data_IF_302010089099
#
_entry.id   IF_302010089099
#
_cell.length_a   1.000
_cell.length_b   1.000
_cell.length_c   1.000
_cell.angle_alpha   90.00
_cell.angle_beta   90.00
_cell.angle_gamma   90.00
#
_symmetry.space_group_name_H-M   'P 1'
#
loop_
_entity.id
_entity.type
_entity.pdbx_description
1 polymer ?
#
# COMPACT_ATOMS: atom_id res chain seq x y z
N UNK A 1 0.56 9.34 3.74
CA UNK A 1 1.76 10.50 3.07
C UNK A 1 2.80 9.56 1.67
N UNK A 2 3.27 10.87 0.67
CA UNK A 2 4.29 9.98 0.11
C UNK A 2 5.74 9.78 0.34
N UNK A 3 6.71 9.02 0.66
CA UNK A 3 8.07 9.32 0.93
C UNK A 3 8.72 10.28 0.15
N UNK A 4 8.45 10.45 -0.76
CA UNK A 4 9.06 11.94 -1.29
C UNK A 4 8.55 13.25 -0.34
N UNK A 5 7.54 13.15 0.22
CA UNK A 5 6.90 14.22 1.03
C UNK A 5 6.96 14.12 2.12
N UNK A 6 7.47 12.98 3.21
CA UNK A 6 7.96 12.40 4.30
C UNK A 6 8.92 11.38 4.19
N UNK A 7 10.45 11.41 4.06
CA UNK A 7 11.10 10.64 3.46
C UNK A 7 11.76 9.53 5.31
N UNK A 8 11.34 9.90 5.81
CA UNK A 8 11.40 9.87 7.38
C UNK A 8 11.33 7.80 7.46
N UNK A 9 10.66 7.07 7.29
CA UNK A 9 10.31 5.84 7.66
C UNK A 9 11.48 5.10 6.67
N UNK A 10 11.72 5.79 5.05
CA UNK A 10 12.71 4.95 4.55
C UNK A 10 14.04 4.87 4.63
N UNK A 11 14.54 6.82 5.83
CA UNK A 11 15.67 6.95 6.37
C UNK A 11 15.99 6.24 7.64
N UNK A 12 15.12 5.79 8.01
CA UNK A 12 14.85 4.55 9.54
C UNK A 12 15.38 3.86 9.04
N UNK A 13 14.43 2.84 7.70
CA UNK A 13 14.98 1.96 7.11
C UNK A 13 16.89 1.32 6.56
N UNK A 14 17.16 2.71 5.87
CA UNK A 14 18.45 2.41 5.24
C UNK A 14 19.25 2.80 6.85
N UNK A 15 19.03 3.41 7.54
CA UNK A 15 20.31 3.39 8.69
C UNK A 15 20.10 1.70 9.53
N UNK A 16 18.72 1.74 9.45
CA UNK A 16 18.98 0.27 10.40
C UNK A 16 19.63 -1.40 9.79
N UNK A 17 19.37 -1.04 7.64
CA UNK A 17 19.75 -2.17 7.24
C UNK A 17 21.42 -1.07 7.22
N UNK A 18 22.17 0.02 7.04
CA UNK A 18 23.17 0.08 7.63
C UNK A 18 24.04 -0.34 8.76
N UNK A 19 23.38 -0.27 10.19
CA UNK A 19 24.19 -0.55 11.03
C UNK A 19 23.92 -2.26 11.88
N UNK A 20 23.19 -2.83 11.01
CA UNK A 20 23.18 -4.17 11.30
C UNK A 20 22.94 -5.30 10.34
N UNK A 21 23.70 -4.81 9.16
CA UNK A 21 24.22 -5.42 8.20
C UNK A 21 23.67 -6.61 7.80
N UNK A 22 22.30 -6.49 7.70
CA UNK A 22 21.49 -8.11 7.32
C UNK A 22 21.41 -8.35 6.33
N UNK A 23 21.71 -10.11 6.87
CA UNK A 23 22.10 -10.69 5.41
C UNK A 23 21.18 -10.18 3.54
N UNK A 24 22.00 -10.10 2.73
CA UNK A 24 21.66 -9.58 1.28
C UNK A 24 20.16 -10.47 0.79
N UNK A 25 19.47 -10.32 0.29
CA UNK A 25 18.64 -11.77 0.03
C UNK A 25 19.13 -11.81 -1.33
N UNK A 26 19.24 -13.26 -1.18
CA UNK A 26 19.75 -13.74 -2.54
C UNK A 26 19.28 -13.15 -4.00
N UNK A 27 20.13 -12.05 -4.52
CA UNK A 27 20.16 -11.59 -5.65
C UNK A 27 19.05 -12.13 -7.16
N UNK A 28 18.67 -13.18 -7.13
CA UNK A 28 18.27 -14.22 -8.25
C UNK A 28 17.41 -15.05 -7.80
N UNK A 29 16.33 -16.12 -7.48
CA UNK A 29 16.29 -17.65 -6.95
C UNK A 29 17.03 -17.76 -7.75
N UNK A 30 18.15 -18.57 -6.54
CA UNK A 30 18.86 -19.60 -6.91
C UNK A 30 18.81 -20.35 -8.37
N UNK A 31 19.32 -20.29 -9.34
CA UNK A 31 19.49 -21.01 -10.76
C UNK A 31 18.72 -22.56 -10.13
N UNK A 32 19.81 -23.17 -8.93
CA UNK A 32 19.12 -24.40 -8.57
C UNK A 32 17.60 -24.42 -8.22
N UNK A 33 17.09 -23.35 -8.09
CA UNK A 33 15.32 -24.21 -7.85
C UNK A 33 14.90 -24.18 -8.97
N UNK A 34 15.14 -23.38 -9.81
CA UNK A 34 14.62 -23.52 -11.50
C UNK A 34 15.10 -25.15 -11.81
N UNK A 35 16.12 -25.51 -11.60
CA UNK A 35 16.73 -26.95 -12.11
C UNK A 35 15.87 -27.99 -11.16
N UNK A 36 15.88 -27.45 -10.06
CA UNK A 36 15.03 -28.70 -9.05
C UNK A 36 13.47 -28.07 -9.51
N UNK A 37 12.80 -27.79 -9.94
CA UNK A 37 11.18 -27.63 -10.27
C UNK A 37 11.32 -28.23 -12.14
N UNK A 38 12.53 -27.69 -12.74
CA UNK A 38 12.48 -28.98 -14.22
C UNK A 38 12.97 -30.02 -14.20
N UNK A 39 13.67 -30.85 -12.63
CA UNK A 39 13.83 -31.87 -12.40
C UNK A 39 12.75 -33.09 -12.11
N UNK A 40 11.48 -32.49 -11.59
CA UNK A 40 9.87 -32.97 -11.06
C UNK A 40 9.39 -32.77 -12.42
N UNK A 41 9.76 -32.21 -13.83
CA UNK A 41 8.74 -32.33 -14.97
C UNK A 41 9.48 -33.56 -16.02
N UNK A 42 8.62 -34.51 -16.50
CA UNK A 42 8.88 -35.03 -17.19
C UNK A 42 10.18 -34.51 -18.74
N UNK A 43 10.77 -35.85 -19.06
CA UNK A 43 11.90 -34.88 -20.27
C UNK A 43 11.11 -33.95 -21.53
N UNK A 44 10.04 -34.56 -21.64
CA UNK A 44 9.39 -34.28 -23.19
C UNK A 44 8.64 -33.01 -23.06
N UNK A 45 8.83 -32.71 -21.72
CA UNK A 45 7.88 -31.34 -21.35
C UNK A 45 8.92 -30.20 -20.94
N UNK A 46 10.20 -30.69 -20.16
CA UNK A 46 11.18 -29.83 -19.71
C UNK A 46 11.14 -28.29 -20.62
N UNK A 47 11.11 -28.08 -21.80
CA UNK A 47 11.53 -27.02 -22.44
C UNK A 47 9.86 -26.13 -22.47
N UNK A 48 8.68 -26.87 -22.54
CA UNK A 48 7.54 -25.83 -22.56
C UNK A 48 7.51 -25.66 -21.25
N UNK A 49 7.94 -26.47 -19.77
CA UNK A 49 7.54 -26.03 -18.25
C UNK A 49 8.86 -24.38 -18.09
N UNK A 50 10.17 -24.83 -18.95
CA UNK A 50 10.92 -23.85 -18.89
C UNK A 50 10.41 -22.08 -19.28
N UNK A 51 9.45 -22.15 -20.92
CA UNK A 51 8.97 -21.45 -21.37
C UNK A 51 7.88 -20.65 -20.50
N UNK A 52 7.21 -21.47 -19.71
CA UNK A 52 6.08 -21.09 -18.95
C UNK A 52 6.41 -20.05 -17.63
N UNK A 53 7.73 -20.85 -17.17
CA UNK A 53 8.30 -20.30 -16.01
C UNK A 53 9.25 -18.94 -16.61
N UNK A 54 9.77 -18.71 -17.44
CA UNK A 54 9.55 -17.23 -18.12
C UNK A 54 8.81 -16.55 -18.17
N UNK A 55 7.62 -17.17 -18.89
CA UNK A 55 6.26 -16.28 -19.27
C UNK A 55 5.61 -15.68 -17.49
N UNK A 56 5.95 -16.37 -16.65
CA UNK A 56 5.32 -16.58 -15.10
C UNK A 56 5.94 -14.77 -14.76
N UNK A 57 7.50 -15.19 -15.01
CA UNK A 57 8.72 -14.34 -14.51
C UNK A 57 7.98 -12.72 -14.90
N UNK A 58 7.86 -12.97 -16.37
CA UNK A 58 7.83 -11.60 -16.81
C UNK A 58 6.42 -11.01 -16.34
N UNK A 59 5.18 -12.08 -15.95
CA UNK A 59 3.91 -11.80 -15.48
C UNK A 59 4.40 -11.15 -14.60
N UNK A 60 4.90 -11.42 -13.54
CA UNK A 60 5.19 -11.08 -12.32
C UNK A 60 5.82 -9.77 -12.32
N UNK A 61 6.63 -9.43 -12.78
CA UNK A 61 7.57 -8.34 -13.17
C UNK A 61 6.43 -7.26 -13.92
N UNK A 62 6.03 -7.74 -14.63
CA UNK A 62 4.83 -7.06 -15.45
C UNK A 62 3.44 -6.15 -14.72
N UNK A 63 3.22 -7.33 -13.85
CA UNK A 63 2.15 -6.77 -12.76
C UNK A 63 2.92 -5.54 -11.67
N UNK A 64 3.80 -6.10 -11.26
CA UNK A 64 4.93 -5.12 -10.39
C UNK A 64 4.94 -3.66 -10.99
N UNK A 65 5.37 -3.08 -12.52
CA UNK A 65 5.39 -2.28 -13.26
C UNK A 65 4.11 -1.09 -13.69
N UNK A 66 2.94 -2.43 -13.32
CA UNK A 66 2.00 -1.51 -13.43
C UNK A 66 1.27 -0.99 -12.08
N UNK A 67 1.11 -1.52 -11.51
CA UNK A 67 0.80 -1.36 -9.97
C UNK A 67 1.42 -0.21 -9.72
N UNK A 68 3.09 -0.06 -10.06
CA UNK A 68 4.01 1.14 -9.91
C UNK A 68 3.51 2.15 -10.60
N UNK A 69 3.20 1.99 -12.26
CA UNK A 69 2.50 2.94 -12.96
C UNK A 69 1.43 3.51 -12.23
N UNK A 70 0.49 3.02 -12.04
CA UNK A 70 -0.78 3.33 -11.19
C UNK A 70 -0.63 4.34 -10.02
N UNK A 71 0.53 3.51 -8.76
CA UNK A 71 1.16 5.08 -8.16
C UNK A 71 1.49 6.14 -8.59
N UNK A 72 2.27 6.17 -9.26
CA UNK A 72 2.76 7.17 -9.90
C UNK A 72 2.21 8.13 -10.68
N UNK A 73 1.10 7.50 -11.41
CA UNK A 73 -0.49 8.55 -11.96
C UNK A 73 -0.89 8.98 -10.87
N UNK A 74 -1.19 8.42 -9.83
CA UNK A 74 -2.07 8.93 -8.51
C UNK A 74 -0.74 9.91 -8.18
N UNK A 75 0.64 10.02 -8.05
CA UNK A 75 1.07 10.66 -7.04
C UNK A 75 1.25 12.35 -8.06
N UNK A 76 1.04 12.36 -8.92
CA UNK A 76 0.93 13.64 -10.17
C UNK A 76 -0.33 13.84 -9.45
N UNK A 77 -1.67 13.24 -9.53
CA UNK A 77 -3.12 13.57 -9.51
C UNK A 77 -2.85 14.52 -8.34
N UNK A 78 -2.54 13.81 -7.19
CA UNK A 78 -2.29 14.29 -5.35
C UNK A 78 -1.84 15.83 -6.00
N UNK A 79 -0.35 15.86 -6.69
CA UNK A 79 -0.40 18.23 -6.50
C UNK A 79 -0.83 18.16 -7.26
N UNK A 80 -1.73 17.84 -7.98
CA UNK A 80 -3.46 18.88 -8.99
C UNK A 80 -4.09 19.51 -8.15
N UNK A 81 -4.47 18.07 -7.36
CA UNK A 81 -5.51 18.64 -6.44
C UNK A 81 -5.19 19.29 -4.81
N UNK A 82 -4.03 19.11 -4.65
CA UNK A 82 -3.31 19.58 -3.55
C UNK A 82 -3.08 21.04 -4.19
N UNK A 83 -2.76 21.53 -5.69
CA UNK A 83 -3.02 22.63 -5.93
C UNK A 83 -3.70 23.31 -5.78
N UNK A 84 -5.65 23.03 -6.33
CA UNK A 84 -6.46 23.20 -6.38
C UNK A 84 -6.67 23.50 -4.99
N UNK A 85 -6.69 22.75 -4.47
CA UNK A 85 -6.67 22.84 -2.68
C UNK A 85 -6.45 24.24 -1.82
N UNK A 86 -5.20 24.29 -2.78
CA UNK A 86 -4.62 25.67 -2.15
C UNK A 86 -4.99 27.11 -2.69
N UNK A 87 -5.44 27.04 -3.92
CA UNK A 87 -6.30 28.30 -4.87
C UNK A 87 -7.23 28.21 -3.90
N UNK A 88 -8.65 27.42 -3.92
CA UNK A 88 -9.75 27.36 -2.88
C UNK A 88 -9.60 27.54 -1.30
N UNK A 89 -8.06 27.54 -0.75
CA UNK A 89 -7.77 28.00 0.47
C UNK A 89 -7.70 29.64 0.49
N UNK A 90 -7.22 29.75 -0.58
CA UNK A 90 -6.56 31.29 -1.18
C UNK A 90 -7.58 32.50 -1.01
N UNK A 91 -8.75 31.81 -1.34
CA UNK A 91 -10.12 32.43 -1.91
C UNK A 91 -11.19 32.45 -0.52
N UNK A 92 -10.59 31.36 0.33
CA UNK A 92 -11.77 31.04 1.44
C UNK A 92 -12.83 29.93 1.28
N UNK A 93 -12.86 29.81 0.14
CA UNK A 93 -13.79 28.37 -0.25
C UNK A 93 -13.43 27.10 0.76
N UNK A 94 -12.33 26.98 0.87
CA UNK A 94 -11.55 25.71 1.97
C UNK A 94 -11.21 26.53 2.89
N UNK A 95 -11.49 25.67 3.94
CA UNK A 95 -10.72 26.02 5.27
C UNK A 95 -9.52 25.09 5.23
N UNK A 96 -9.29 23.97 5.10
CA UNK A 96 -7.52 23.37 4.37
C UNK A 96 -7.41 23.44 3.17
N UNK A 97 -5.78 23.33 2.71
CA UNK A 97 -5.96 22.78 1.35
C UNK A 97 -6.46 21.62 1.42
N UNK A 98 -6.07 20.56 2.31
CA UNK A 98 -6.35 18.97 2.24
C UNK A 98 -7.71 18.95 2.38
N UNK A 99 -8.37 19.83 2.27
CA UNK A 99 -10.25 19.44 2.44
C UNK A 99 -10.67 19.32 1.21
N UNK A 100 -10.06 19.48 0.05
CA UNK A 100 -10.05 19.01 -1.69
C UNK A 100 -10.20 17.32 -1.76
N UNK A 101 -9.48 16.73 -0.57
CA UNK A 101 -9.71 15.04 -1.07
C UNK A 101 -11.54 14.35 -0.61
N UNK A 102 -12.14 15.33 0.00
CA UNK A 102 -13.37 15.36 0.59
C UNK A 102 -14.45 15.33 -0.73
N UNK A 103 -14.06 15.75 -2.11
CA UNK A 103 -14.49 16.78 -3.16
C UNK A 103 -14.43 15.08 -3.74
N UNK A 104 -15.60 15.31 -4.76
CA UNK A 104 -15.26 14.43 -6.45
C UNK A 104 -14.72 15.28 -7.09
N UNK A 105 -14.17 14.58 -8.17
CA UNK A 105 -13.69 14.67 -9.40
C UNK A 105 -14.03 16.01 -10.36
N UNK A 106 -15.36 15.95 -10.24
CA UNK A 106 -16.60 17.06 -10.91
C UNK A 106 -17.01 17.92 -9.88
N UNK A 107 -16.94 17.89 -8.55
CA UNK A 107 -17.41 19.37 -7.61
C UNK A 107 -15.51 19.92 -7.61
N UNK A 108 -14.51 18.96 -7.43
CA UNK A 108 -13.29 19.67 -7.75
C UNK A 108 -13.17 20.53 -9.13
N UNK A 109 -13.14 19.99 -10.31
CA UNK A 109 -13.79 20.88 -11.53
C UNK A 109 -14.52 21.99 -11.48
N UNK A 110 -15.34 21.83 -10.61
CA UNK A 110 -16.44 23.00 -10.63
C UNK A 110 -15.83 24.16 -9.70
N UNK A 111 -14.70 23.89 -8.74
CA UNK A 111 -14.32 24.80 -7.59
C UNK A 111 -13.07 25.48 -9.09
N UNK A 112 -12.40 24.92 -9.72
CA UNK A 112 -11.02 25.29 -10.48
C UNK A 112 -11.76 26.37 -12.10
N UNK A 113 -13.31 26.03 -12.28
CA UNK A 113 -13.92 26.86 -13.49
C UNK A 113 -14.49 27.85 -12.91
N UNK A 114 -14.67 27.46 -11.50
CA UNK A 114 -15.55 28.95 -10.82
C UNK A 114 -17.40 28.69 -10.80
N UNK A 115 -17.45 27.55 -11.29
CA UNK A 115 -18.46 27.42 -11.21
C UNK A 115 -19.57 27.22 -9.71
N UNK A 116 -18.35 26.64 -8.92
CA UNK A 116 -18.41 26.92 -7.55
C UNK A 116 -17.51 27.71 -6.47
N UNK A 117 -17.72 29.22 -6.96
CA UNK A 117 -17.58 30.31 -6.63
C UNK A 117 -17.79 30.86 -4.67
N UNK A 118 -17.01 31.48 -4.29
CA UNK A 118 -16.89 32.19 -3.06
C UNK A 118 -18.38 32.32 -3.01
N UNK A 119 -19.29 32.70 -3.48
CA UNK A 119 -20.61 32.83 -3.02
C UNK A 119 -21.09 31.89 -2.20
N UNK A 120 -20.78 30.24 -3.09
CA UNK A 120 -21.04 29.20 -1.96
C UNK A 120 -20.07 28.64 -1.18
N UNK A 121 -19.37 29.47 -0.78
CA UNK A 121 -18.15 29.39 0.67
C UNK A 121 -19.03 28.20 1.71
N UNK A 122 -19.92 28.91 1.98
CA UNK A 122 -20.94 28.27 3.48
C UNK A 122 -21.04 26.74 3.19
N UNK A 123 -21.64 26.79 1.98
CA UNK A 123 -22.35 25.11 1.48
C UNK A 123 -20.73 24.03 1.23
N UNK A 124 -20.08 24.77 0.51
CA UNK A 124 -18.40 24.34 0.30
C UNK A 124 -17.88 23.67 1.40
N UNK A 125 -17.35 24.36 2.61
CA UNK A 125 -17.47 24.36 3.66
C UNK A 125 -18.31 22.74 4.78
N UNK A 126 -19.38 23.43 4.82
CA UNK A 126 -19.93 22.52 5.13
C UNK A 126 -19.73 20.92 4.84
N UNK A 127 -20.11 20.80 3.65
CA UNK A 127 -19.92 20.02 2.73
C UNK A 127 -18.53 19.04 3.10
N UNK A 128 -17.34 19.46 3.38
CA UNK A 128 -15.87 19.24 3.14
C UNK A 128 -16.40 18.43 4.87
N UNK A 129 -16.61 19.82 5.73
CA UNK A 129 -16.77 18.85 7.12
C UNK A 129 -17.69 17.77 7.52
N UNK A 130 -19.02 17.40 6.70
CA UNK A 130 -19.58 16.94 6.77
C UNK A 130 -19.27 15.40 6.16
N UNK A 131 -18.32 15.21 4.90
CA UNK A 131 -17.89 14.41 4.44
C UNK A 131 -16.30 13.48 5.50
N UNK A 132 -15.77 14.58 5.96
CA UNK A 132 -14.84 14.69 6.82
C UNK A 132 -15.63 13.98 8.05
N UNK A 133 -16.51 14.09 9.04
CA UNK A 133 -17.02 13.09 9.83
C UNK A 133 -17.96 11.52 9.30
N UNK A 134 -18.15 11.72 7.97
CA UNK A 134 -18.44 10.75 7.66
C UNK A 134 -17.43 9.61 7.63
N UNK A 135 -16.12 10.13 6.99
CA UNK A 135 -15.43 9.49 6.73
C UNK A 135 -14.20 8.89 8.22
N UNK A 136 -14.61 10.04 9.17
CA UNK A 136 -14.06 9.62 10.55
C UNK A 136 -14.85 8.57 11.27
N UNK A 137 -16.27 8.33 10.70
CA UNK A 137 -16.96 7.11 11.19
C UNK A 137 -16.62 5.77 10.51
N UNK A 138 -16.54 5.84 8.49
CA UNK A 138 -16.29 4.89 8.33
C UNK A 138 -14.04 4.18 8.50
N UNK A 139 -13.60 5.36 8.79
CA UNK A 139 -12.32 4.44 9.61
C UNK A 139 -12.71 3.81 11.04
N UNK A 140 -13.37 3.77 11.60
CA UNK A 140 -13.93 3.35 12.80
C UNK A 140 -14.27 2.03 12.51
N UNK A 141 -14.71 1.66 11.27
CA UNK A 141 -15.28 0.43 11.21
C UNK A 141 -14.24 -0.24 10.29
N UNK A 142 -14.58 -1.92 10.66
CA UNK A 142 -13.62 -2.87 10.15
C UNK A 142 -14.76 -3.53 9.09
N UNK A 143 -13.96 -3.48 7.68
CA UNK A 143 -15.15 -3.64 6.70
C UNK A 143 -14.97 -5.44 6.49
N UNK A 144 -15.86 -6.02 6.27
CA UNK A 144 -16.22 -7.31 5.87
C UNK A 144 -15.37 -8.39 5.45
N UNK A 145 -14.60 -9.61 5.44
CA UNK A 145 -13.47 -10.20 4.73
C UNK A 145 -14.32 -10.36 3.33
N UNK A 146 -15.36 -10.92 3.32
CA UNK A 146 -16.48 -10.71 2.07
C UNK A 146 -17.98 -10.62 2.60
N UNK A 147 -18.03 -9.82 1.40
CA UNK A 147 -19.99 -10.12 1.39
C UNK A 147 -20.65 -11.09 0.65
N UNK A 148 -21.33 -11.95 0.65
CA UNK A 148 -22.06 -12.64 -0.02
C UNK A 148 -23.76 -11.87 0.10
N UNK A 149 -23.59 -11.94 -1.06
CA UNK A 149 -24.77 -10.47 -1.14
C UNK A 149 -24.90 -9.59 -0.13
N UNK A 150 -25.91 -9.53 0.88
CA UNK A 150 -26.08 -8.72 2.01
C UNK A 150 -25.51 -8.94 3.11
N UNK A 151 -24.90 -10.33 3.43
CA UNK A 151 -24.01 -10.48 4.52
C UNK A 151 -22.63 -10.99 4.56
N UNK A 152 -21.79 -10.80 5.54
CA UNK A 152 -20.57 -11.05 5.79
C UNK A 152 -20.74 -12.53 5.87
N UNK A 153 -19.72 -12.73 5.12
CA UNK A 153 -19.00 -14.19 4.74
C UNK A 153 -18.18 -14.75 6.19
N UNK A 154 -18.23 -15.43 6.74
CA UNK A 154 -17.04 -16.06 7.77
C UNK A 154 -16.26 -17.11 6.87
N UNK A 155 -14.91 -17.05 7.71
CA UNK A 155 -13.84 -17.46 7.46
C UNK A 155 -14.03 -19.09 8.21
N UNK A 156 -13.79 -20.15 8.28
CA UNK A 156 -13.72 -21.16 8.92
C UNK A 156 -12.24 -21.62 8.84
N UNK A 157 -11.12 -20.77 8.64
CA UNK A 157 -9.38 -20.94 8.98
C UNK A 157 -9.44 -19.35 9.78
N UNK A 158 -8.18 -19.74 10.76
CA UNK A 158 -7.59 -19.03 11.89
C UNK A 158 -7.02 -17.85 11.39
N UNK A 159 -5.64 -18.59 10.05
CA UNK A 159 -5.04 -17.38 9.55
C UNK A 159 -4.61 -18.01 8.14
N UNK A 160 -4.13 -17.57 7.56
CA UNK A 160 -3.42 -18.30 5.73
C UNK A 160 -2.22 -18.30 6.27
N UNK A 161 -1.07 -19.05 5.37
CA UNK A 161 0.52 -19.16 6.05
C UNK A 161 0.61 -18.64 4.22
N UNK A 162 1.40 -17.53 5.09
CA UNK A 162 2.05 -16.25 3.67
C UNK A 162 3.65 -17.18 2.93
N UNK A 163 3.78 -17.41 4.27
CA UNK A 163 5.99 -18.41 4.04
C UNK A 163 5.60 -19.56 4.87
N UNK A 164 6.75 -20.23 4.61
CA UNK A 164 7.00 -21.61 4.40
C UNK A 164 8.36 -21.15 6.13
N UNK A 165 7.96 -21.84 6.94
CA UNK A 165 9.30 -21.00 8.37
C UNK A 165 8.83 -21.31 9.62
N UNK A 166 10.11 -20.78 10.55
CA UNK A 166 9.49 -20.31 12.22
C UNK A 166 10.55 -19.70 12.63
N UNK A 167 10.05 -18.07 12.91
CA UNK A 167 10.66 -17.47 13.58
C UNK A 167 9.69 -17.17 14.67
N UNK A 168 10.86 -16.40 15.83
CA UNK A 168 10.46 -15.60 17.18
C UNK A 168 11.45 -14.76 17.19
N UNK A 169 10.55 -13.43 18.26
CA UNK A 169 10.82 -12.14 18.61
C UNK A 169 9.91 -11.58 18.97
N UNK A 170 10.04 -10.13 19.83
CA UNK A 170 8.84 -9.33 19.91
C UNK A 170 7.92 -8.64 19.16
N UNK A 171 6.25 -9.11 19.15
CA UNK A 171 5.53 -8.65 18.65
C UNK A 171 5.65 -7.21 18.54
N UNK A 172 5.52 -6.39 17.27
CA UNK A 172 5.53 -5.03 17.18
C UNK A 172 3.94 -4.32 16.35
N UNK A 173 3.08 -4.01 16.95
CA UNK A 173 1.83 -3.92 15.95
C UNK A 173 2.09 -2.26 15.59
N UNK A 174 1.55 -2.06 14.10
CA UNK A 174 1.80 -1.07 14.03
C UNK A 174 0.61 -0.41 12.81
N UNK A 175 0.45 0.59 12.99
CA UNK A 175 -0.41 1.40 12.29
C UNK A 175 0.56 2.51 11.22
N UNK A 176 1.50 2.97 11.33
CA UNK A 176 2.10 3.18 10.84
C UNK A 176 3.55 3.48 10.50
N UNK A 177 4.47 2.93 9.48
CA UNK A 177 5.92 2.28 9.38
C UNK A 177 7.25 3.89 10.23
N UNK A 178 7.29 2.83 11.13
CA UNK A 178 8.35 3.17 12.00
C UNK A 178 9.61 2.27 11.90
N UNK A 179 10.49 1.84 10.79
CA UNK A 179 11.61 1.10 10.30
C UNK A 179 12.19 0.71 11.67
N UNK A 180 13.03 1.73 12.74
CA UNK A 180 14.16 1.21 13.75
C UNK A 180 13.00 0.95 14.55
N UNK A 181 12.54 0.14 15.12
CA UNK A 181 12.12 -0.60 16.05
C UNK A 181 11.36 -1.64 15.67
N UNK A 182 12.29 -1.87 14.02
CA UNK A 182 11.10 -3.47 13.50
C UNK A 182 12.57 -4.45 13.82
N UNK A 183 13.58 -4.34 15.00
CA UNK A 183 14.54 -5.54 14.65
C UNK A 183 14.38 -6.41 15.51
N UNK A 184 14.92 -7.57 14.32
CA UNK A 184 14.61 -9.06 14.71
C UNK A 184 13.58 -9.00 15.67
N UNK A 185 12.03 -8.23 15.54
CA UNK A 185 10.63 -8.09 15.70
C UNK A 185 9.59 -8.74 14.97
N UNK A 186 8.57 -9.72 14.85
CA UNK A 186 7.75 -9.66 14.15
C UNK A 186 6.87 -8.81 14.37
N UNK A 187 6.18 -7.93 12.94
CA UNK A 187 6.14 -6.61 12.47
C UNK A 187 4.32 -7.21 12.57
N UNK A 188 3.58 -7.02 13.33
CA UNK A 188 1.99 -7.07 12.62
C UNK A 188 1.26 -5.70 12.40
N UNK A 189 0.85 -5.66 11.22
CA UNK A 189 -0.03 -4.90 10.33
C UNK A 189 -1.53 -5.37 10.01
N UNK A 190 -2.22 -4.07 9.87
CA UNK A 190 -4.05 -4.50 9.79
C UNK A 190 -3.83 -4.55 8.25
N UNK A 191 -2.84 -3.93 7.32
CA UNK A 191 -2.56 -4.40 5.71
C UNK A 191 -0.99 -3.99 5.03
N UNK A 192 -0.94 -4.85 4.01
CA UNK A 192 0.45 -5.14 3.67
C UNK A 192 0.28 -4.43 2.28
N UNK A 193 1.53 -4.07 1.62
CA UNK A 193 1.87 -2.89 0.23
C UNK A 193 2.48 -2.89 0.48
N UNK A 194 3.11 -2.48 -0.69
CA UNK A 194 4.39 -2.18 -1.43
C UNK A 194 5.67 -1.47 -0.75
N UNK A 195 4.97 -0.38 0.48
CA UNK A 195 5.72 0.04 1.04
C UNK A 195 6.31 -0.17 2.30
N UNK A 196 5.68 -1.84 2.48
CA UNK A 196 6.39 -2.17 3.92
C UNK A 196 7.53 -3.61 3.67
N UNK A 197 7.52 -3.15 1.82
CA UNK A 197 8.95 -3.70 1.65
C UNK A 197 10.44 -3.34 2.16
N UNK A 198 10.56 -2.06 2.67
CA UNK A 198 11.33 -1.71 3.40
C UNK A 198 11.99 -2.07 5.00
N UNK A 199 10.71 -3.14 5.05
CA UNK A 199 10.52 -3.41 6.48
C UNK A 199 11.41 -5.15 6.12
N UNK A 200 11.71 -5.60 4.85
CA UNK A 200 11.83 -7.40 5.03
C UNK A 200 13.41 -7.31 5.06
N UNK A 201 14.22 -6.29 5.32
CA UNK A 201 15.52 -7.13 5.59
C UNK A 201 15.44 -7.23 7.06
N UNK A 202 14.58 -6.48 7.98
CA UNK A 202 15.20 -5.89 9.19
C UNK A 202 14.20 -6.77 10.17
N UNK A 203 12.61 -7.36 9.63
CA UNK A 203 11.88 -7.84 10.11
C UNK A 203 12.06 -9.49 10.62
N UNK A 204 11.91 -9.88 11.92
CA UNK A 204 11.40 -11.71 11.45
C UNK A 204 10.58 -12.34 11.11
N UNK A 205 9.93 -11.67 10.84
CA UNK A 205 7.97 -11.84 10.40
C UNK A 205 7.24 -11.07 10.12
N UNK A 206 6.51 -11.13 9.59
CA UNK A 206 5.16 -10.37 9.36
C UNK A 206 3.70 -11.23 9.31
N UNK A 207 3.05 -10.56 10.33
CA UNK A 207 1.76 -10.80 10.44
C UNK A 207 0.56 -9.84 10.18
N UNK A 208 -0.29 -10.03 9.36
CA UNK A 208 -1.62 -9.18 8.74
C UNK A 208 -2.43 -9.62 9.48
N UNK A 209 -3.59 -8.02 8.91
CA UNK A 209 -4.62 -8.86 9.36
C UNK A 209 -5.90 -9.28 8.08
N UNK A 210 -5.39 -8.95 6.89
CA UNK A 210 -5.59 -8.92 5.81
C UNK A 210 -4.59 -9.18 5.02
N UNK A 211 -5.06 -9.95 3.78
CA UNK A 211 -3.56 -11.05 2.89
C UNK A 211 -4.34 -12.00 2.28
N UNK A 212 -3.86 -12.25 1.29
CA UNK A 212 -3.91 -13.37 0.17
C UNK A 212 -3.16 -14.22 0.09
#
# INVERSE_FOLDING_TARGET
PRWASDPTPVLHAVLACATREPKHPAKVPAAQYVDKLLQQVDGSDKKTAEAALQQIRRGLRLQSHALHTVAYFLAGTRRWALAAGHEATTDGRLAHADDVFFFELEEMKQMMTGEWNISAREEIQARAEARRATFAQWAQQSPSDLLLGDAAAQSAVAALPGTAGEVAGPLRRWDEPQPHICNGAVVGVPQLDSGWAVLLPIARGLVTKTGT
#
